data_IF_445292661644
#
_entry.id   IF_445292661644
#
_cell.length_a   1.000
_cell.length_b   1.000
_cell.length_c   1.000
_cell.angle_alpha   90.00
_cell.angle_beta   90.00
_cell.angle_gamma   90.00
#
_symmetry.space_group_name_H-M   'P 1'
#
loop_
_entity.id
_entity.type
_entity.pdbx_description
1 polymer ?
#
# COMPACT_ATOMS: atom_id res chain seq x y z
N UNK A 1 -13.65 -0.37 7.47
CA UNK A 1 -12.77 0.39 6.15
C UNK A 1 -12.51 -0.64 5.40
N UNK A 2 -12.29 0.11 3.79
CA UNK A 2 -12.27 -0.79 2.75
C UNK A 2 -10.68 -1.16 2.92
N UNK A 3 -10.36 -2.38 2.76
CA UNK A 3 -8.83 -2.78 2.75
C UNK A 3 -7.71 -1.95 1.54
N UNK A 4 -8.31 -1.59 0.46
CA UNK A 4 -7.31 -0.91 -0.50
C UNK A 4 -7.18 0.89 -0.15
N UNK A 5 -8.65 1.39 0.93
CA UNK A 5 -8.10 2.42 0.99
C UNK A 5 -7.34 2.88 2.27
N UNK A 6 -7.27 1.56 3.18
CA UNK A 6 -6.55 1.45 4.37
C UNK A 6 -4.54 1.31 3.88
N UNK A 7 -4.63 0.27 2.88
CA UNK A 7 -3.34 0.10 1.73
C UNK A 7 -3.07 1.18 1.04
N UNK A 8 -3.82 2.25 0.49
CA UNK A 8 -3.13 3.53 0.04
C UNK A 8 -2.68 4.53 1.14
N UNK A 9 -3.87 4.76 2.13
CA UNK A 9 -3.02 5.74 3.47
C UNK A 9 -2.10 5.19 4.01
N UNK A 10 -1.43 4.19 4.47
CA UNK A 10 -0.53 3.94 5.16
C UNK A 10 0.39 3.46 4.39
N UNK A 11 0.44 3.62 2.69
CA UNK A 11 1.71 3.63 1.67
C UNK A 11 1.86 4.94 1.30
N UNK A 12 0.97 6.49 1.57
CA UNK A 12 0.83 7.29 1.35
C UNK A 12 1.84 8.43 2.65
N UNK A 13 1.28 7.50 3.96
CA UNK A 13 2.17 7.87 5.02
C UNK A 13 3.87 7.70 5.43
N UNK A 14 4.33 6.70 4.31
CA UNK A 14 5.45 6.54 4.11
C UNK A 14 6.17 6.89 2.97
N UNK A 15 6.73 7.78 2.29
CA UNK A 15 7.31 8.07 1.34
C UNK A 15 9.16 7.24 1.07
N UNK A 16 9.50 6.51 2.40
CA UNK A 16 10.22 5.87 1.57
C UNK A 16 10.05 4.70 1.18
N UNK A 17 8.76 4.16 1.24
CA UNK A 17 7.62 2.90 1.17
C UNK A 17 7.88 1.80 2.16
N UNK A 18 7.24 0.76 1.84
CA UNK A 18 6.60 0.02 3.57
C UNK A 18 6.67 -1.32 2.79
N UNK A 19 7.32 -2.25 3.34
CA UNK A 19 7.62 -3.65 3.41
C UNK A 19 5.71 -4.47 3.21
N UNK A 20 5.89 -5.54 3.34
CA UNK A 20 4.36 -6.00 3.18
C UNK A 20 4.37 -6.72 4.49
N UNK A 21 5.29 -7.56 5.28
CA UNK A 21 4.88 -7.29 7.05
C UNK A 21 4.75 -6.27 7.41
N UNK A 22 5.53 -5.20 7.23
CA UNK A 22 4.88 -3.84 8.11
C UNK A 22 3.78 -3.35 7.67
N UNK A 23 3.70 -3.52 6.13
CA UNK A 23 2.31 -2.94 5.78
C UNK A 23 1.02 -4.19 6.58
N UNK A 24 1.23 -5.44 6.80
CA UNK A 24 0.25 -6.17 7.72
C UNK A 24 0.37 -5.65 9.05
N UNK A 25 1.22 -5.17 9.66
CA UNK A 25 1.46 -5.07 11.26
C UNK A 25 0.16 -3.70 11.15
N UNK A 26 1.29 -2.52 9.85
CA UNK A 26 0.38 -1.42 10.32
C UNK A 26 -1.26 -1.39 9.73
N UNK A 27 -2.23 -2.34 9.35
CA UNK A 27 -3.26 -2.23 9.12
C UNK A 27 -3.87 -3.30 10.04
N UNK A 28 -3.35 -4.30 11.06
CA UNK A 28 -3.85 -4.79 11.96
C UNK A 28 -3.59 -3.65 13.12
N UNK A 29 -2.78 -2.67 13.20
CA UNK A 29 -2.39 -2.12 14.46
C UNK A 29 -3.59 -0.67 14.43
N UNK A 30 -3.69 0.11 12.67
CA UNK A 30 -4.37 1.23 12.45
C UNK A 30 -5.97 0.86 12.33
N UNK A 31 -6.09 -0.36 11.65
CA UNK A 31 -7.21 -0.50 11.09
C UNK A 31 -8.07 -1.46 11.87
N UNK A 32 -7.71 -2.45 12.47
CA UNK A 32 -7.85 -3.60 12.83
C UNK A 32 -8.26 -4.73 11.81
N UNK A 33 -7.57 -4.21 10.58
CA UNK A 33 -7.88 -5.35 9.72
C UNK A 33 -6.56 -6.70 9.31
N UNK A 34 -6.85 -7.74 8.84
CA UNK A 34 -6.07 -8.84 8.91
C UNK A 34 -6.42 -9.55 7.81
N UNK A 35 -5.44 -8.96 6.33
CA UNK A 35 -5.71 -9.58 5.13
C UNK A 35 -4.84 -10.87 4.93
N UNK A 36 -5.99 -11.65 4.38
CA UNK A 36 -4.88 -12.94 3.70
C UNK A 36 -4.28 -12.44 2.70
N UNK A 37 -3.38 -13.24 2.57
CA UNK A 37 -2.08 -12.89 1.45
C UNK A 37 -3.09 -12.67 0.25
N UNK A 38 -3.68 -13.49 -0.38
CA UNK A 38 -4.47 -13.58 -1.72
C UNK A 38 -4.88 -11.86 -1.88
N UNK A 39 -5.83 -11.95 -0.52
CA UNK A 39 -6.69 -10.28 -0.62
C UNK A 39 -5.66 -9.25 -0.64
N UNK A 40 -4.86 -9.19 0.49
CA UNK A 40 -3.95 -8.27 0.18
C UNK A 40 -3.66 -8.39 -1.41
N UNK A 41 -2.54 -9.34 -2.04
CA UNK A 41 -1.96 -9.38 -3.15
C UNK A 41 -2.78 -9.00 -4.23
N UNK A 42 -4.19 -9.27 -4.43
CA UNK A 42 -5.32 -8.62 -5.87
C UNK A 42 -5.14 -7.16 -4.72
N UNK A 43 -5.41 -6.13 -3.69
CA UNK A 43 -5.68 -5.26 -3.94
C UNK A 43 -4.40 -4.41 -4.27
N UNK A 44 -2.80 -5.08 -3.95
CA UNK A 44 -1.71 -4.39 -4.43
C UNK A 44 -1.53 -4.39 -5.74
N UNK A 45 -2.21 -5.61 -6.38
CA UNK A 45 -1.92 -6.23 -8.19
C UNK A 45 -3.12 -4.46 -8.59
N UNK A 46 -4.41 -4.17 -8.37
CA UNK A 46 -5.69 -3.55 -8.67
C UNK A 46 -4.87 -2.19 -8.25
N UNK A 47 -4.11 -1.83 -7.36
CA UNK A 47 -3.67 -0.37 -6.75
C UNK A 47 -2.40 -0.16 -7.86
N UNK A 48 -1.29 -1.13 -8.51
CA UNK A 48 -0.40 -1.24 -9.29
C UNK A 48 -0.94 -0.92 -10.64
N UNK A 49 -2.08 -1.84 -11.39
CA UNK A 49 -2.70 -1.59 -12.21
C UNK A 49 -3.15 0.36 -12.24
N UNK A 50 -3.76 0.65 -11.39
CA UNK A 50 -4.04 2.12 -11.36
C UNK A 50 -2.96 2.90 -11.41
N UNK A 51 -2.23 2.73 -11.56
CA UNK A 51 -0.33 3.74 -11.32
C UNK A 51 -0.68 4.09 -9.94
N UNK A 52 -1.02 3.61 -9.09
CA UNK A 52 -1.22 4.40 -7.15
C UNK A 52 -0.29 3.91 -6.40
N UNK A 53 0.02 2.74 -6.90
CA UNK A 53 1.64 2.17 -6.29
C UNK A 53 2.67 2.08 -6.88
N UNK A 54 3.69 1.39 -6.88
CA UNK A 54 4.58 0.44 -7.20
C UNK A 54 4.85 -0.98 -6.09
N UNK A 55 4.95 -2.34 -6.82
CA UNK A 55 5.03 -3.23 -6.16
C UNK A 55 6.69 -3.67 -6.57
N UNK A 56 8.04 -3.78 -5.58
CA UNK A 56 8.89 -4.61 -6.10
C UNK A 56 9.21 -5.46 -5.02
N UNK A 57 10.12 -6.50 -5.52
CA UNK A 57 10.53 -7.89 -5.06
C UNK A 57 11.71 -7.37 -4.54
N UNK A 58 11.92 -7.46 -3.17
CA UNK A 58 13.38 -7.44 -2.18
C UNK A 58 13.56 -8.63 -1.24
N UNK A 59 14.42 -9.62 -2.28
CA UNK A 59 14.90 -10.79 -2.05
C UNK A 59 13.41 -11.36 -1.54
N UNK A 60 13.15 -11.99 -0.33
CA UNK A 60 11.80 -12.72 0.13
C UNK A 60 10.40 -11.86 0.11
N UNK A 61 10.56 -10.37 -0.04
CA UNK A 61 9.42 -9.47 0.66
C UNK A 61 9.34 -8.26 -0.35
N UNK A 62 8.03 -8.02 -0.40
CA UNK A 62 7.59 -7.03 -1.31
C UNK A 62 7.76 -6.17 -0.63
N UNK A 63 8.41 -4.62 -1.35
CA UNK A 63 8.19 -3.49 -1.06
C UNK A 63 7.11 -2.17 -1.52
N UNK A 64 6.49 -1.76 -1.36
CA UNK A 64 5.70 -1.28 -2.01
C UNK A 64 5.48 0.51 -1.97
N UNK A 65 5.81 1.30 -2.43
CA UNK A 65 5.91 2.52 -2.98
C UNK A 65 4.63 3.19 -3.52
N UNK A 66 4.61 4.70 -2.78
CA UNK A 66 3.68 5.16 -4.01
C UNK A 66 4.02 5.64 -5.37
N UNK A 67 3.33 6.05 -5.93
CA UNK A 67 3.77 6.33 -7.67
C UNK A 67 4.22 7.41 -7.67
N UNK A 68 5.09 8.33 -8.25
CA UNK A 68 5.62 9.79 -8.05
C UNK A 68 3.36 10.55 -8.48
N UNK A 69 3.17 10.15 -9.55
CA UNK A 69 1.95 10.58 -10.07
C UNK A 69 0.93 10.45 -9.22
N UNK A 70 0.51 9.68 -8.19
CA UNK A 70 -0.46 9.34 -6.85
C UNK A 70 0.15 10.45 -5.97
N UNK A 71 1.47 10.54 -5.24
CA UNK A 71 2.20 11.57 -4.74
C UNK A 71 1.90 12.79 -5.00
N UNK A 72 1.52 13.33 -6.30
CA UNK A 72 1.16 14.65 -7.07
C UNK A 72 -0.08 14.27 -6.44
N UNK A 73 -1.42 13.98 -7.15
CA UNK A 73 -2.43 14.39 -6.78
C UNK A 73 -2.99 13.56 -5.36
N UNK A 74 -2.50 13.57 -4.43
CA UNK A 74 -2.90 13.37 -3.14
C UNK A 74 -2.54 15.12 -2.68
N UNK A 75 -0.99 15.57 -3.40
CA UNK A 75 -0.39 16.99 -2.62
C UNK A 75 -1.47 18.00 -3.40
N UNK A 76 -2.13 17.23 -4.25
CA UNK A 76 -2.90 18.78 -4.82
C UNK A 76 -4.53 18.34 -4.60
N UNK A 77 -4.75 17.83 -3.76
CA UNK A 77 -6.42 17.11 -2.99
C UNK A 77 -6.12 17.96 -1.38
N UNK A 78 -5.72 18.20 -1.15
CA UNK A 78 -5.35 18.84 0.75
C UNK A 78 -4.53 20.32 0.41
#
# INVERSE_FOLDING_TARGET
MPLHRAVLEIVLSKPEGVTESKLIESLKKEYQIEPSRSELYQVLMKLELQDLIHVEQVGKDFLIKVTPQAKQQFLESV
#
